data_IF_084920691042
#
_entry.id   IF_084920691042
#
_cell.length_a   1.000
_cell.length_b   1.000
_cell.length_c   1.000
_cell.angle_alpha   90.00
_cell.angle_beta   90.00
_cell.angle_gamma   90.00
#
_symmetry.space_group_name_H-M   'P 1'
#
loop_
_entity.id
_entity.type
_entity.pdbx_description
1 polymer ?
#
# COMPACT_ATOMS: atom_id res chain seq x y z
N UNK A 1 -28.03 -18.97 10.43
CA UNK A 1 -27.75 -19.04 8.85
C UNK A 1 -26.68 -20.28 8.70
N UNK A 2 -25.75 -19.59 9.42
CA UNK A 2 -24.43 -20.53 9.27
C UNK A 2 -24.85 -21.69 10.58
N UNK A 3 -25.35 -21.65 11.48
CA UNK A 3 -25.72 -22.55 12.44
C UNK A 3 -26.14 -23.42 11.64
N UNK A 4 -27.13 -23.46 10.31
CA UNK A 4 -28.03 -24.11 9.98
C UNK A 4 -27.44 -24.64 9.04
N UNK A 5 -26.04 -24.31 8.93
CA UNK A 5 -25.79 -25.14 7.77
C UNK A 5 -25.80 -24.36 6.06
N UNK A 6 -26.47 -23.46 6.18
CA UNK A 6 -26.19 -22.15 5.01
C UNK A 6 -24.85 -21.98 4.44
N UNK A 7 -24.60 -22.64 3.22
CA UNK A 7 -23.40 -22.28 2.66
C UNK A 7 -23.74 -21.41 1.64
N UNK A 8 -24.76 -21.02 1.06
CA UNK A 8 -24.81 -20.18 -0.11
C UNK A 8 -24.05 -18.67 -0.30
N UNK A 9 -22.88 -18.68 -0.84
CA UNK A 9 -22.20 -17.32 -0.64
C UNK A 9 -22.90 -15.82 -0.86
N UNK A 10 -23.37 -16.08 -2.32
CA UNK A 10 -24.06 -15.03 -1.89
C UNK A 10 -25.23 -14.45 -1.29
N UNK A 11 -26.22 -15.52 -0.45
CA UNK A 11 -26.60 -15.02 0.63
C UNK A 11 -26.14 -14.69 1.81
N UNK A 12 -25.23 -15.14 2.00
CA UNK A 12 -23.77 -14.66 3.05
C UNK A 12 -23.10 -13.08 2.76
N UNK A 13 -23.06 -12.91 1.67
CA UNK A 13 -22.77 -11.43 1.26
C UNK A 13 -23.92 -10.45 1.82
N UNK A 14 -24.84 -10.73 0.98
CA UNK A 14 -26.16 -9.77 0.97
C UNK A 14 -26.53 -9.76 2.75
N UNK A 15 -26.05 -10.68 3.28
CA UNK A 15 -26.63 -10.97 5.12
C UNK A 15 -25.32 -9.10 5.51
N UNK A 16 -24.48 -9.62 4.75
CA UNK A 16 -23.01 -8.73 5.68
C UNK A 16 -23.23 -7.24 4.96
N UNK A 17 -23.59 -7.30 4.13
CA UNK A 17 -23.51 -5.85 3.57
C UNK A 17 -24.92 -5.10 3.73
N UNK A 18 -26.24 -5.93 3.88
CA UNK A 18 -27.55 -5.44 5.47
C UNK A 18 -27.05 -4.89 6.16
N UNK A 19 -26.09 -5.71 6.81
CA UNK A 19 -25.97 -4.96 8.44
C UNK A 19 -24.69 -4.26 8.23
N UNK A 20 -23.81 -3.81 7.27
CA UNK A 20 -22.83 -2.91 7.06
C UNK A 20 -23.95 -1.55 7.13
N UNK A 21 -24.56 -1.92 6.24
CA UNK A 21 -25.61 -0.52 5.11
C UNK A 21 -26.56 -0.18 6.63
N UNK A 22 -27.09 -1.13 7.52
CA UNK A 22 -27.57 -0.96 8.94
C UNK A 22 -26.99 -0.61 9.92
N UNK A 23 -25.64 0.02 9.74
CA UNK A 23 -24.86 -0.06 10.78
C UNK A 23 -24.26 -0.55 11.94
N UNK A 24 -24.66 -2.02 11.71
CA UNK A 24 -24.24 -2.76 12.50
C UNK A 24 -22.96 -3.32 12.29
N UNK A 25 -21.76 -2.24 12.03
CA UNK A 25 -20.80 -3.23 12.45
C UNK A 25 -20.04 -3.42 13.38
N UNK A 26 -20.49 -4.00 14.37
CA UNK A 26 -19.94 -5.53 15.55
C UNK A 26 -20.05 -6.22 15.11
N UNK A 27 -21.62 -6.59 14.20
CA UNK A 27 -22.16 -7.96 14.21
C UNK A 27 -21.70 -7.70 12.81
N UNK A 28 -21.07 -7.13 12.16
CA UNK A 28 -20.70 -7.84 10.55
C UNK A 28 -19.13 -7.97 10.83
N UNK A 29 -18.16 -7.62 12.17
CA UNK A 29 -17.00 -7.83 11.88
C UNK A 29 -17.26 -9.12 12.65
N UNK A 30 -18.13 -9.87 13.49
CA UNK A 30 -18.66 -11.04 14.12
C UNK A 30 -18.64 -12.05 13.46
N UNK A 31 -19.87 -11.63 12.35
CA UNK A 31 -20.62 -13.18 11.01
C UNK A 31 -18.86 -13.17 9.85
N UNK A 32 -18.04 -12.21 9.92
CA UNK A 32 -16.93 -12.25 8.78
C UNK A 32 -16.29 -12.98 9.39
N UNK A 33 -15.84 -12.84 10.64
CA UNK A 33 -14.83 -13.66 11.19
C UNK A 33 -15.07 -15.36 11.45
N UNK A 34 -16.09 -15.23 11.87
CA UNK A 34 -16.30 -16.65 11.65
C UNK A 34 -16.39 -17.58 10.14
N UNK A 35 -16.87 -16.48 9.32
CA UNK A 35 -16.64 -17.06 8.22
C UNK A 35 -15.12 -17.54 7.59
N UNK A 36 -13.83 -16.42 7.85
CA UNK A 36 -12.92 -16.75 7.45
C UNK A 36 -12.47 -17.67 8.31
N UNK A 37 -12.95 -18.07 9.42
CA UNK A 37 -12.36 -19.41 10.25
C UNK A 37 -12.80 -20.71 9.57
N UNK A 38 -14.27 -20.73 9.24
CA UNK A 38 -14.67 -21.84 8.14
C UNK A 38 -14.28 -22.08 7.23
N UNK A 39 -13.54 -20.96 6.18
CA UNK A 39 -13.11 -21.05 5.05
C UNK A 39 -11.55 -21.39 5.37
N UNK A 40 -10.92 -21.15 5.83
CA UNK A 40 -9.62 -21.09 6.84
C UNK A 40 -9.21 -22.92 7.07
N UNK A 41 -10.30 -23.52 7.62
CA UNK A 41 -10.79 -25.02 8.01
C UNK A 41 -10.80 -25.61 6.83
N UNK A 42 -11.43 -24.92 5.61
CA UNK A 42 -11.63 -25.93 4.37
C UNK A 42 -10.40 -25.53 3.17
N UNK A 43 -9.36 -24.65 3.61
CA UNK A 43 -8.71 -24.19 2.43
C UNK A 43 -9.28 -22.90 1.55
N UNK A 44 -10.52 -22.47 1.98
CA UNK A 44 -10.98 -22.07 1.29
C UNK A 44 -10.11 -20.16 1.52
N UNK A 45 -10.34 -19.15 0.46
CA UNK A 45 -10.04 -18.18 0.63
C UNK A 45 -11.95 -17.50 0.85
N UNK A 46 -11.59 -16.35 2.38
CA UNK A 46 -12.62 -15.66 1.82
C UNK A 46 -13.22 -14.61 0.95
N UNK A 47 -14.07 -14.05 0.56
CA UNK A 47 -14.62 -13.26 -0.69
C UNK A 47 -13.81 -12.11 -0.77
N UNK A 48 -13.34 -11.41 -1.58
CA UNK A 48 -12.89 -9.67 -1.19
C UNK A 48 -13.72 -8.87 -0.98
N UNK A 49 -14.74 -9.42 -1.26
CA UNK A 49 -16.54 -8.32 -1.14
C UNK A 49 -16.73 -7.94 0.18
N UNK A 50 -16.61 -9.30 0.94
CA UNK A 50 -16.51 -9.56 2.45
C UNK A 50 -15.35 -8.97 2.87
N UNK A 51 -14.36 -9.09 2.96
CA UNK A 51 -13.10 -8.30 3.59
C UNK A 51 -13.26 -6.92 3.58
N UNK A 52 -13.88 -7.18 1.90
CA UNK A 52 -13.74 -4.90 2.38
C UNK A 52 -14.80 -4.44 3.03
N UNK A 53 -15.85 -5.09 2.89
CA UNK A 53 -17.49 -4.75 3.66
C UNK A 53 -16.64 -5.16 5.71
N UNK A 54 -15.89 -6.09 5.80
CA UNK A 54 -14.94 -6.34 7.41
C UNK A 54 -14.01 -5.07 7.47
N UNK A 55 -12.90 -4.68 6.62
CA UNK A 55 -12.01 -3.63 6.77
C UNK A 55 -13.16 -2.44 6.68
N UNK A 56 -13.81 -1.93 6.25
CA UNK A 56 -14.88 -0.99 6.09
C UNK A 56 -15.33 -1.02 7.88
N UNK A 57 -16.04 -1.89 8.46
CA UNK A 57 -16.72 -1.86 9.55
C UNK A 57 -15.63 -1.72 10.89
N UNK A 58 -14.26 -2.19 10.43
CA UNK A 58 -13.83 -2.24 11.78
C UNK A 58 -13.14 -0.40 11.84
N UNK A 59 -13.20 0.63 10.75
CA UNK A 59 -12.87 1.59 10.51
C UNK A 59 -13.73 2.29 10.99
N UNK A 60 -14.80 2.04 10.54
CA UNK A 60 -16.20 2.53 11.72
C UNK A 60 -16.30 2.53 12.70
N UNK A 61 -16.03 1.45 13.47
CA UNK A 61 -16.02 0.70 15.37
C UNK A 61 -14.04 1.79 15.34
N UNK A 62 -13.34 1.77 15.11
CA UNK A 62 -12.09 2.63 15.06
C UNK A 62 -10.87 1.80 15.57
N UNK A 63 -11.24 0.68 15.51
CA UNK A 63 -10.47 -0.42 15.73
C UNK A 63 -9.26 -0.67 14.37
N UNK A 64 -8.28 0.73 14.66
CA UNK A 64 -6.82 0.24 13.57
C UNK A 64 -6.61 -1.60 13.20
N UNK A 65 -6.24 -1.95 14.85
CA UNK A 65 -5.96 -3.28 14.28
C UNK A 65 -6.22 -4.09 13.70
N UNK A 66 -7.74 -4.13 14.05
CA UNK A 66 -8.30 -5.18 13.03
C UNK A 66 -8.78 -4.80 11.70
N UNK A 67 -8.27 -3.24 11.10
CA UNK A 67 -8.34 -2.80 9.54
C UNK A 67 -6.99 -3.19 9.48
N UNK A 68 -6.23 -3.17 10.16
CA UNK A 68 -4.87 -3.21 9.50
C UNK A 68 -4.58 -4.99 8.57
N UNK A 69 -5.07 -5.76 10.02
CA UNK A 69 -5.03 -7.37 9.67
C UNK A 69 -5.93 -7.44 8.47
N UNK A 70 -7.30 -7.35 8.66
CA UNK A 70 -8.02 -7.07 6.97
C UNK A 70 -6.97 -7.07 6.03
N UNK A 71 -6.67 -5.64 5.91
CA UNK A 71 -5.73 -5.34 4.63
C UNK A 71 -4.58 -5.86 4.00
N UNK A 72 -4.18 -6.81 4.83
CA UNK A 72 -2.92 -8.17 4.94
C UNK A 72 -3.78 -9.03 4.44
N UNK A 73 -5.02 -9.18 4.75
CA UNK A 73 -5.44 -10.63 4.23
C UNK A 73 -5.66 -10.04 2.77
N UNK A 74 -6.52 -8.72 2.88
CA UNK A 74 -6.59 -8.41 1.45
C UNK A 74 -5.46 -8.48 0.27
N UNK A 75 -4.41 -7.89 0.54
CA UNK A 75 -3.02 -7.90 -0.30
C UNK A 75 -2.48 -9.42 -0.50
N UNK A 76 -2.45 -10.34 0.76
CA UNK A 76 -2.39 -11.62 0.30
C UNK A 76 -2.78 -12.25 -0.47
N UNK A 77 -4.43 -12.04 -0.33
CA UNK A 77 -5.40 -12.87 -1.33
C UNK A 77 -5.92 -12.22 -2.92
N UNK A 78 -6.17 -10.59 -2.64
CA UNK A 78 -6.38 -10.12 -3.60
C UNK A 78 -5.25 -8.82 -3.53
N UNK A 79 -4.37 -9.33 -4.37
CA UNK A 79 -3.40 -7.69 -4.33
C UNK A 79 -3.97 -7.21 -5.25
N UNK A 80 -3.46 -5.68 -4.74
CA UNK A 80 -4.15 -4.25 -5.45
C UNK A 80 -3.38 -3.46 -5.31
N UNK A 81 -2.98 -2.47 -6.49
CA UNK A 81 -2.53 -1.04 -6.49
C UNK A 81 -3.23 -0.54 -5.29
N UNK A 82 -4.68 -0.07 -5.12
CA UNK A 82 -5.44 0.33 -3.80
C UNK A 82 -4.94 -0.24 -2.39
N UNK A 83 -4.92 -1.31 -2.19
CA UNK A 83 -4.58 -1.87 -0.93
C UNK A 83 -3.18 -1.80 -0.75
N UNK A 84 -1.95 -1.35 -1.66
CA UNK A 84 -1.09 -1.31 -1.17
C UNK A 84 -0.96 0.19 -0.95
N UNK A 85 -1.35 1.38 -1.79
CA UNK A 85 -1.50 2.64 -1.37
C UNK A 85 -2.16 3.04 -0.40
N UNK A 86 -3.37 2.39 0.52
CA UNK A 86 -3.46 2.47 1.30
C UNK A 86 -2.83 1.87 2.75
N UNK A 87 -1.91 0.55 2.33
CA UNK A 87 -1.10 0.05 3.76
C UNK A 87 0.22 1.31 3.73
N UNK A 88 0.72 1.70 2.39
CA UNK A 88 1.80 2.47 2.11
C UNK A 88 1.66 3.55 2.90
N UNK A 89 0.44 4.02 2.31
CA UNK A 89 0.54 5.73 3.33
C UNK A 89 -0.08 5.60 4.96
N UNK A 90 -0.39 4.47 5.22
CA UNK A 90 -0.30 4.39 6.90
C UNK A 90 0.97 4.07 7.31
N UNK A 91 1.81 3.56 6.98
CA UNK A 91 3.44 3.18 7.05
C UNK A 91 4.27 4.51 7.12
N UNK A 92 3.75 5.10 6.13
CA UNK A 92 4.98 6.62 5.82
C UNK A 92 4.07 7.36 6.70
N UNK A 93 3.32 7.93 8.11
CA UNK A 93 2.42 8.25 8.56
C UNK A 93 2.95 7.77 10.03
N UNK A 94 3.90 6.70 10.19
CA UNK A 94 4.73 6.37 11.37
C UNK A 94 5.71 7.22 11.68
N UNK A 95 5.82 7.83 12.73
CA UNK A 95 7.08 8.59 13.61
C UNK A 95 8.20 7.90 14.02
N UNK A 96 9.42 8.46 13.11
CA UNK A 96 10.37 7.57 13.68
C UNK A 96 10.68 6.37 12.61
N UNK A 97 10.20 6.81 11.05
CA UNK A 97 11.13 5.66 10.56
C UNK A 97 12.90 6.70 10.53
N UNK A 98 13.65 5.61 9.97
CA UNK A 98 14.95 5.81 9.77
C UNK A 98 14.94 5.74 8.26
N UNK A 99 16.27 6.41 7.87
CA UNK A 99 16.27 6.81 6.57
C UNK A 99 16.50 5.76 5.43
N UNK A 100 17.09 4.40 6.06
CA UNK A 100 16.49 3.14 5.31
C UNK A 100 15.07 2.34 5.24
N UNK A 101 14.58 2.80 6.63
CA UNK A 101 13.14 2.12 6.34
C UNK A 101 12.38 3.01 5.31
N UNK A 102 12.94 4.49 5.55
CA UNK A 102 12.15 5.57 4.38
C UNK A 102 12.07 5.00 2.92
N UNK A 103 13.81 4.44 2.28
CA UNK A 103 14.01 4.37 1.24
C UNK A 103 13.11 2.87 0.99
N UNK A 104 13.03 2.09 1.45
CA UNK A 104 12.29 0.77 1.61
C UNK A 104 11.32 0.91 1.05
N UNK A 105 10.55 1.76 1.66
CA UNK A 105 8.99 2.51 1.75
C UNK A 105 8.78 3.01 0.31
N UNK A 106 9.86 3.82 -0.28
CA UNK A 106 9.74 4.54 -1.27
C UNK A 106 9.84 3.57 -2.39
N UNK A 107 10.38 2.46 -2.43
CA UNK A 107 10.98 1.13 -3.34
C UNK A 107 9.55 0.31 -3.21
N UNK A 108 8.70 0.21 -2.38
CA UNK A 108 7.73 -0.48 -2.41
C UNK A 108 6.35 0.47 -3.40
N UNK A 109 6.89 1.81 -2.53
CA UNK A 109 5.65 2.67 -3.53
C UNK A 109 6.13 2.47 -5.20
N UNK A 110 7.10 2.62 -5.70
CA UNK A 110 7.72 2.45 -7.13
C UNK A 110 7.22 0.89 -7.15
N UNK A 111 7.59 -0.55 -6.88
CA UNK A 111 6.91 -1.15 -7.25
C UNK A 111 5.71 -1.69 -7.22
N UNK A 112 4.72 -0.94 -6.56
CA UNK A 112 3.70 -1.54 -6.55
C UNK A 112 2.71 -0.27 -7.58
N UNK A 113 3.44 0.57 -8.14
CA UNK A 113 2.91 2.02 -9.12
C UNK A 113 2.06 3.00 -8.05
N UNK A 114 2.49 3.06 -6.96
CA UNK A 114 1.70 4.14 -6.36
C UNK A 114 2.78 5.72 -5.63
N UNK A 115 4.03 5.31 -6.82
CA UNK A 115 4.84 7.05 -6.51
C UNK A 115 3.93 7.85 -7.99
N UNK A 116 3.06 9.29 -7.25
CA UNK A 116 2.53 9.75 -8.03
C UNK A 116 2.53 11.37 -8.17
N UNK A 117 3.76 11.95 -7.59
CA UNK A 117 4.36 13.34 -7.67
C UNK A 117 5.82 13.33 -7.41
N UNK A 118 6.12 14.43 -7.98
CA UNK A 118 7.62 14.90 -7.89
C UNK A 118 8.45 14.91 -6.50
N UNK A 119 7.38 15.31 -5.28
CA UNK A 119 8.25 14.97 -4.28
C UNK A 119 8.76 13.38 -3.83
N UNK A 120 8.03 12.50 -3.99
CA UNK A 120 8.18 11.46 -3.88
C UNK A 120 9.30 10.70 -4.99
N UNK A 121 9.39 10.97 -6.61
CA UNK A 121 10.44 10.68 -7.10
C UNK A 121 11.84 11.34 -6.55
N UNK A 122 11.89 12.31 -5.87
CA UNK A 122 13.07 13.44 -5.56
C UNK A 122 13.43 12.69 -4.57
N UNK A 123 12.21 12.43 -3.01
CA UNK A 123 12.82 11.76 -2.07
C UNK A 123 13.69 10.52 -2.32
N UNK A 124 12.96 9.73 -2.77
CA UNK A 124 13.52 8.40 -3.07
C UNK A 124 14.94 8.80 -3.24
N UNK A 125 15.20 9.31 -4.64
CA UNK A 125 16.73 9.78 -4.86
C UNK A 125 17.44 10.27 -4.28
N UNK A 126 17.05 11.31 -3.31
CA UNK A 126 17.53 11.35 -2.29
C UNK A 126 18.65 10.64 -1.04
N UNK A 127 17.02 9.95 -0.51
CA UNK A 127 17.85 8.76 -0.26
C UNK A 127 18.39 7.89 -0.23
N UNK A 128 18.35 7.79 -1.43
CA UNK A 128 18.97 6.61 -2.38
C UNK A 128 20.72 7.35 -2.54
N UNK A 129 21.06 8.74 -2.52
CA UNK A 129 22.50 8.99 -2.57
C UNK A 129 22.94 9.21 -1.61
N UNK A 130 22.00 9.43 -0.07
CA UNK A 130 22.13 9.76 0.86
C UNK A 130 22.90 8.36 1.49
N UNK A 131 22.43 6.88 1.12
CA UNK A 131 22.35 5.46 1.06
C UNK A 131 24.11 4.80 0.69
N UNK A 132 24.21 6.20 -0.53
CA UNK A 132 25.46 5.58 -1.16
C UNK A 132 25.40 4.72 -2.23
N UNK A 133 23.82 4.99 -3.11
CA UNK A 133 23.51 3.92 -4.24
C UNK A 133 23.00 4.99 -5.14
N UNK A 134 23.64 5.57 -5.93
CA UNK A 134 23.60 6.68 -6.79
C UNK A 134 23.21 6.16 -7.99
N UNK A 135 23.64 4.55 -8.43
CA UNK A 135 22.56 4.25 -9.90
C UNK A 135 21.22 4.18 -9.42
N UNK A 136 20.52 3.96 -8.30
CA UNK A 136 19.74 3.63 -8.44
C UNK A 136 18.79 5.09 -7.78
N UNK A 137 19.73 6.09 -7.68
CA UNK A 137 18.87 7.59 -7.46
C UNK A 137 18.75 7.43 -9.39
N UNK A 138 19.60 7.40 -10.23
CA UNK A 138 19.53 7.85 -11.35
C UNK A 138 18.21 7.49 -12.29
N UNK A 139 18.11 5.64 -11.72
CA UNK A 139 16.56 5.08 -12.32
C UNK A 139 15.78 5.75 -12.11
N UNK A 140 15.40 5.76 -10.46
CA UNK A 140 14.25 6.51 -10.06
C UNK A 140 13.60 8.07 -10.88
N UNK A 141 14.81 9.11 -11.06
CA UNK A 141 15.20 9.91 -11.33
C UNK A 141 14.63 10.27 -12.89
N UNK A 142 15.43 9.28 -13.76
CA UNK A 142 14.96 8.81 -15.45
C UNK A 142 13.70 8.72 -15.27
N UNK A 143 13.27 7.55 -14.82
CA UNK A 143 11.53 7.49 -14.91
C UNK A 143 10.66 8.38 -14.35
N UNK A 144 10.86 9.26 -13.46
CA UNK A 144 10.11 10.79 -13.37
C UNK A 144 10.33 11.27 -14.55
N UNK A 145 11.46 11.24 -15.29
CA UNK A 145 11.55 12.23 -16.24
C UNK A 145 10.95 11.77 -17.48
N UNK A 146 10.66 10.71 -17.85
CA UNK A 146 10.38 9.40 -18.66
C UNK A 146 8.94 9.72 -18.74
N UNK A 147 8.57 9.81 -17.63
CA UNK A 147 7.04 9.98 -17.09
C UNK A 147 6.61 11.35 -17.04
N UNK A 148 7.30 12.15 -17.43
CA UNK A 148 6.97 13.59 -17.49
C UNK A 148 6.52 14.44 -16.54
N UNK A 149 6.70 13.38 -15.13
CA UNK A 149 6.64 13.70 -13.76
C UNK A 149 7.31 14.95 -13.56
N UNK A 150 8.74 14.81 -13.53
CA UNK A 150 9.91 15.98 -13.49
C UNK A 150 10.33 16.42 -14.88
N UNK A 151 11.01 17.33 -14.34
CA UNK A 151 11.39 18.28 -15.54
C UNK A 151 10.28 19.57 -15.51
N UNK A 152 9.31 19.68 -15.59
CA UNK A 152 7.99 20.17 -15.68
C UNK A 152 8.42 21.63 -14.13
N UNK A 153 7.62 22.59 -14.63
CA UNK A 153 7.21 23.45 -13.52
C UNK A 153 8.19 24.67 -13.00
N UNK A 154 7.84 25.72 -11.84
CA UNK A 154 8.84 26.24 -10.97
C UNK A 154 10.12 25.13 -10.48
N UNK A 155 9.92 24.08 -10.15
CA UNK A 155 10.95 23.32 -9.77
C UNK A 155 12.08 22.42 -10.90
N UNK A 156 11.77 22.72 -11.79
CA UNK A 156 12.48 21.50 -13.31
C UNK A 156 14.02 22.06 -12.77
N UNK A 157 14.36 22.97 -12.43
CA UNK A 157 15.95 23.26 -12.07
C UNK A 157 16.19 22.30 -11.37
N UNK A 158 16.00 22.51 -10.23
CA UNK A 158 16.26 21.43 -8.62
C UNK A 158 16.19 20.20 -9.03
N UNK A 159 15.35 19.53 -9.96
CA UNK A 159 14.90 18.09 -10.74
C UNK A 159 16.26 17.92 -11.47
N UNK A 160 16.77 18.82 -12.19
CA UNK A 160 17.64 18.35 -13.25
C UNK A 160 18.89 18.70 -12.83
N UNK A 161 18.74 19.28 -11.52
CA UNK A 161 20.37 19.49 -10.92
C UNK A 161 20.13 18.33 -9.95
N UNK A 162 19.50 17.65 -9.29
CA UNK A 162 19.47 16.09 -8.47
C UNK A 162 20.17 14.98 -9.40
N UNK A 163 19.63 14.72 -10.99
CA UNK A 163 19.83 13.96 -11.54
C UNK A 163 21.18 14.61 -12.26
N UNK A 164 21.68 15.15 -12.13
CA UNK A 164 23.17 15.76 -12.30
C UNK A 164 24.27 15.37 -11.69
N UNK A 165 23.90 15.28 -10.37
CA UNK A 165 24.36 15.27 -9.04
C UNK A 165 24.38 13.88 -8.66
N UNK A 166 23.90 12.79 -8.89
CA UNK A 166 23.41 11.97 -8.89
C UNK A 166 24.46 11.20 -9.96
N UNK A 167 24.46 11.44 -11.51
CA UNK A 167 25.63 10.95 -12.26
C UNK A 167 26.52 11.57 -12.15
N UNK A 168 27.29 12.53 -11.88
CA UNK A 168 28.11 12.91 -10.87
C UNK A 168 29.09 11.66 -9.94
N UNK A 169 27.99 11.48 -8.97
CA UNK A 169 28.23 10.66 -8.08
C UNK A 169 28.74 9.10 -8.61
N UNK A 170 27.61 8.65 -9.35
CA UNK A 170 28.04 7.24 -10.06
C UNK A 170 29.38 7.40 -10.90
N UNK A 171 29.45 8.27 -11.57
CA UNK A 171 31.24 8.52 -12.14
C UNK A 171 32.33 8.41 -11.11
N UNK A 172 31.90 9.06 -10.03
CA UNK A 172 33.45 8.67 -8.74
C UNK A 172 33.20 7.34 -8.76
N UNK A 173 31.83 6.55 -8.51
CA UNK A 173 32.01 5.44 -8.05
C UNK A 173 32.64 4.42 -8.96
N UNK A 174 32.43 4.26 -10.08
CA UNK A 174 32.95 3.81 -11.14
C UNK A 174 33.83 3.64 -11.58
N UNK A 175 34.95 5.21 -11.21
CA UNK A 175 36.18 5.31 -10.91
C UNK A 175 37.30 4.91 -9.92
N UNK A 176 36.53 4.08 -8.93
CA UNK A 176 36.83 3.15 -7.72
C UNK A 176 37.35 2.23 -7.78
#
# INVERSE_FOLDING_TARGET
>A
YLQEGGSNPSVHLAMVQSLAASGQHAEVVKVVLEKIRLDASTAKKTPEPELRTLAISYRQLKDDVGYVNTLKQLLSNYPSKAYWAEVLGRMSQQVGLNARLELDLYRLLEQTDNMEDAAEYMEMAALALKAGLPAEAIRVLNKGFDAGILGKGADSAVHTKLRTDAQKKLREDDAL
#
